data_IF_278720073467
#
_entry.id   IF_278720073467
#
_cell.length_a   1.000
_cell.length_b   1.000
_cell.length_c   1.000
_cell.angle_alpha   90.00
_cell.angle_beta   90.00
_cell.angle_gamma   90.00
#
_symmetry.space_group_name_H-M   'P 1'
#
loop_
_entity.id
_entity.type
_entity.pdbx_description
1 polymer ?
#
# COMPACT_ATOMS: atom_id res chain seq x y z
N UNK A 1 15.92 16.16 52.66
CA UNK A 1 14.78 15.71 51.76
C UNK A 1 15.27 16.30 50.14
N UNK A 2 16.13 15.66 48.99
CA UNK A 2 16.43 16.40 48.18
C UNK A 2 16.11 15.39 46.87
N UNK A 3 15.29 15.77 46.26
CA UNK A 3 14.67 14.32 44.64
C UNK A 3 16.08 14.84 43.96
N UNK A 4 16.60 13.77 43.29
CA UNK A 4 16.91 13.69 42.11
C UNK A 4 16.20 13.49 41.20
N UNK A 5 15.80 15.07 40.33
CA UNK A 5 15.40 14.44 39.20
C UNK A 5 16.09 13.79 38.11
N UNK A 6 15.30 13.02 37.11
CA UNK A 6 15.86 11.85 36.45
C UNK A 6 16.76 12.41 35.01
N UNK A 7 17.53 11.56 34.63
CA UNK A 7 18.17 11.31 33.52
C UNK A 7 17.77 11.91 32.24
N UNK A 8 19.06 13.30 32.33
CA UNK A 8 19.30 14.29 31.10
C UNK A 8 19.90 12.83 30.08
N UNK A 9 18.66 12.71 29.13
CA UNK A 9 19.16 11.84 28.04
C UNK A 9 19.62 13.02 27.06
N UNK A 10 21.30 12.02 26.58
CA UNK A 10 22.20 12.76 25.81
C UNK A 10 21.62 12.65 24.67
N UNK A 11 21.19 14.25 23.96
CA UNK A 11 20.73 14.27 22.71
C UNK A 11 22.22 14.31 21.67
N UNK A 12 21.86 12.70 21.06
CA UNK A 12 23.04 13.11 19.78
C UNK A 12 22.66 14.18 19.26
N UNK A 13 23.65 15.30 18.48
CA UNK A 13 23.27 15.74 17.91
C UNK A 13 22.95 15.79 16.11
N UNK A 14 22.44 15.91 15.80
CA UNK A 14 21.31 15.20 14.44
C UNK A 14 22.44 15.27 13.17
N UNK A 15 23.33 14.40 12.65
CA UNK A 15 23.83 15.00 11.22
C UNK A 15 23.71 14.21 9.89
N UNK A 16 22.45 15.45 9.32
CA UNK A 16 22.50 15.37 8.39
C UNK A 16 23.10 14.83 6.93
N UNK A 17 24.46 14.83 7.22
CA UNK A 17 25.63 14.34 6.04
C UNK A 17 25.85 13.27 5.82
N UNK A 18 25.25 12.23 7.29
CA UNK A 18 25.04 10.81 6.61
C UNK A 18 23.83 9.90 5.88
N UNK A 19 22.98 11.16 5.64
CA UNK A 19 21.78 10.83 5.31
C UNK A 19 22.15 10.70 3.56
N UNK A 20 21.59 9.77 2.80
CA UNK A 20 21.71 9.77 1.63
C UNK A 20 19.78 10.18 0.54
N UNK A 21 19.67 11.15 0.52
CA UNK A 21 18.46 11.80 0.11
C UNK A 21 18.28 11.29 -1.99
N UNK A 22 17.25 10.87 -2.66
CA UNK A 22 16.52 10.56 -3.70
C UNK A 22 15.54 11.82 -3.60
N UNK A 23 16.05 12.68 -4.56
CA UNK A 23 15.02 13.79 -4.66
C UNK A 23 14.58 13.89 -6.43
N UNK A 24 13.31 13.59 -6.65
CA UNK A 24 12.55 14.01 -7.92
C UNK A 24 11.47 15.21 -7.59
N UNK A 25 11.78 15.77 -9.03
CA UNK A 25 11.10 16.65 -9.72
C UNK A 25 11.44 17.13 -10.92
N UNK A 26 10.38 16.59 -11.63
CA UNK A 26 10.44 17.25 -13.23
C UNK A 26 10.32 18.44 -13.66
N UNK A 27 10.34 19.53 -12.74
CA UNK A 27 10.80 20.55 -13.35
C UNK A 27 12.28 21.50 -12.46
N UNK A 28 12.77 21.78 -13.70
CA UNK A 28 14.47 21.73 -13.25
C UNK A 28 14.36 23.36 -12.31
N UNK A 29 13.51 24.07 -12.45
CA UNK A 29 13.91 24.81 -11.39
C UNK A 29 13.44 24.58 -9.92
N UNK A 30 12.57 23.87 -10.12
CA UNK A 30 11.82 23.26 -8.39
C UNK A 30 12.68 22.50 -7.79
N UNK A 31 13.41 21.66 -8.41
CA UNK A 31 14.55 20.06 -8.46
C UNK A 31 15.56 21.32 -7.89
N UNK A 32 15.91 22.18 -8.46
CA UNK A 32 17.17 22.96 -7.93
C UNK A 32 16.98 23.42 -6.62
N UNK A 33 15.31 24.43 -6.51
CA UNK A 33 15.23 24.90 -5.27
C UNK A 33 14.93 23.91 -4.08
N UNK A 34 14.27 22.71 -4.14
CA UNK A 34 14.41 21.51 -3.40
C UNK A 34 15.86 21.34 -2.65
N UNK A 35 16.50 20.86 -3.80
CA UNK A 35 18.22 20.39 -3.66
C UNK A 35 18.34 21.85 -2.71
N UNK A 36 18.57 23.05 -3.01
CA UNK A 36 19.20 23.53 -2.23
C UNK A 36 18.86 23.85 -0.57
N UNK A 37 16.86 23.91 -0.62
CA UNK A 37 16.92 24.05 1.10
C UNK A 37 17.25 22.73 1.69
N UNK A 38 16.98 21.51 0.96
CA UNK A 38 18.04 20.07 1.50
C UNK A 38 19.40 20.55 1.99
N UNK A 39 20.10 21.19 1.01
CA UNK A 39 21.40 21.16 1.51
C UNK A 39 21.85 22.26 2.47
N UNK A 40 20.99 23.46 2.80
CA UNK A 40 20.58 24.25 3.89
C UNK A 40 20.72 24.08 5.14
N UNK A 41 19.79 22.71 5.16
CA UNK A 41 19.46 21.66 6.25
C UNK A 41 20.46 21.32 6.91
N UNK A 42 21.59 20.32 5.66
CA UNK A 42 22.65 19.85 6.45
C UNK A 42 22.56 18.50 5.03
N UNK A 43 21.86 18.15 4.08
CA UNK A 43 22.05 17.03 3.60
C UNK A 43 23.34 17.15 2.46
N UNK A 44 24.08 16.51 2.78
CA UNK A 44 25.46 16.49 1.70
C UNK A 44 25.01 15.72 0.47
N UNK A 45 24.91 13.91 0.57
CA UNK A 45 24.10 13.44 -0.20
C UNK A 45 23.21 13.48 -1.03
N UNK A 46 23.02 14.17 -1.92
CA UNK A 46 21.61 14.07 -2.58
C UNK A 46 21.61 14.01 -4.26
N UNK A 47 21.00 12.89 -4.81
CA UNK A 47 21.16 12.61 -5.76
C UNK A 47 19.34 13.04 -6.13
N UNK A 48 19.51 13.58 -7.68
CA UNK A 48 18.23 14.74 -8.30
C UNK A 48 17.98 13.80 -9.79
N UNK A 49 16.88 13.86 -9.96
CA UNK A 49 15.94 13.74 -10.81
C UNK A 49 15.18 14.13 -11.65
N UNK A 50 15.15 14.10 -12.44
CA UNK A 50 14.31 15.13 -13.70
C UNK A 50 12.98 14.35 -14.00
N UNK A 51 14.08 12.99 -14.56
CA UNK A 51 12.53 11.71 -15.17
C UNK A 51 12.44 10.91 -14.20
N UNK A 52 11.10 10.23 -14.26
CA UNK A 52 10.35 9.39 -13.54
C UNK A 52 11.49 7.93 -13.49
N UNK A 53 12.34 7.75 -14.88
CA UNK A 53 13.08 6.51 -14.96
C UNK A 53 14.36 6.44 -14.52
N UNK A 54 15.18 7.97 -14.37
CA UNK A 54 16.37 8.01 -13.96
C UNK A 54 16.23 8.05 -12.16
N UNK A 55 15.01 8.68 -11.31
CA UNK A 55 14.47 8.30 -10.47
C UNK A 55 14.31 6.79 -9.70
N UNK A 56 13.58 6.26 -10.53
CA UNK A 56 13.75 4.85 -10.05
C UNK A 56 14.54 4.08 -10.33
N UNK A 57 15.91 4.05 -11.11
CA UNK A 57 16.96 3.99 -11.32
C UNK A 57 17.75 4.32 -10.09
N UNK A 58 17.68 5.33 -9.65
CA UNK A 58 18.81 5.86 -8.52
C UNK A 58 18.08 5.64 -7.24
N UNK A 59 16.88 4.90 -7.05
CA UNK A 59 16.00 4.48 -5.95
C UNK A 59 16.79 2.95 -5.32
N UNK A 60 16.80 2.60 -6.75
CA UNK A 60 17.72 0.90 -6.93
C UNK A 60 19.04 0.68 -6.21
N UNK A 61 19.72 1.95 -6.90
CA UNK A 61 21.36 1.77 -6.94
C UNK A 61 21.74 2.65 -5.40
N UNK A 62 20.57 3.44 -4.80
CA UNK A 62 21.60 4.61 -3.48
C UNK A 62 21.13 4.15 -2.23
N UNK A 63 19.44 3.01 -2.16
CA UNK A 63 19.21 2.56 -0.90
C UNK A 63 18.84 3.63 0.02
N UNK A 64 17.99 4.91 -0.41
CA UNK A 64 17.93 6.21 0.42
C UNK A 64 17.30 6.34 1.65
N UNK A 65 17.72 6.93 2.91
CA UNK A 65 17.49 7.18 3.56
C UNK A 65 15.47 8.09 3.93
N UNK A 66 16.02 9.21 2.94
CA UNK A 66 15.15 9.77 2.46
C UNK A 66 14.70 9.95 1.38
N UNK A 67 13.76 9.28 0.87
CA UNK A 67 13.12 10.17 -0.41
C UNK A 67 12.11 11.46 -0.77
N UNK A 68 12.40 12.38 -1.70
CA UNK A 68 11.10 13.41 -1.72
C UNK A 68 11.10 13.88 -3.04
N UNK A 69 9.37 13.55 -2.99
CA UNK A 69 9.51 13.83 -4.85
C UNK A 69 7.94 14.70 -4.96
N UNK A 70 8.25 15.24 -6.01
CA UNK A 70 6.77 16.04 -6.40
C UNK A 70 5.73 15.33 -6.91
N UNK A 71 4.32 15.25 -6.58
CA UNK A 71 3.59 14.37 -7.35
C UNK A 71 2.12 15.02 -7.78
N UNK A 72 2.31 16.73 -7.93
CA UNK A 72 1.40 17.35 -8.49
C UNK A 72 1.71 17.38 -9.71
N UNK A 73 2.96 17.23 -10.43
CA UNK A 73 3.23 17.27 -12.04
C UNK A 73 2.66 17.14 -13.47
N UNK A 74 2.13 17.83 -14.23
CA UNK A 74 1.10 17.17 -15.16
C UNK A 74 1.98 16.33 -16.03
N UNK A 75 1.65 15.16 -16.56
CA UNK A 75 1.61 13.96 -17.13
C UNK A 75 2.62 13.31 -16.55
N UNK A 76 3.15 13.13 -15.52
CA UNK A 76 3.96 12.52 -14.13
C UNK A 76 3.59 11.99 -13.21
N UNK A 77 2.94 10.61 -12.85
CA UNK A 77 2.50 10.39 -11.81
C UNK A 77 3.52 9.57 -10.99
N UNK A 78 4.02 9.93 -9.51
CA UNK A 78 5.00 9.52 -9.00
C UNK A 78 4.18 8.45 -7.50
N UNK A 79 3.09 8.32 -7.69
CA UNK A 79 2.49 7.77 -6.81
C UNK A 79 2.26 6.31 -6.90
N UNK A 80 1.78 5.68 -8.35
CA UNK A 80 2.02 4.41 -8.67
C UNK A 80 3.92 3.82 -8.16
N UNK A 81 5.12 4.47 -8.51
CA UNK A 81 6.23 3.90 -8.05
C UNK A 81 6.28 3.99 -6.66
N UNK A 82 5.91 5.30 -5.85
CA UNK A 82 5.51 4.98 -4.39
C UNK A 82 5.05 3.88 -4.04
N UNK A 83 3.84 3.29 -4.34
CA UNK A 83 2.99 2.28 -4.28
C UNK A 83 4.16 0.79 -3.92
N UNK A 84 4.78 1.11 -5.24
CA UNK A 84 5.72 -0.24 -5.40
C UNK A 84 7.05 -0.06 -4.49
N UNK A 85 7.46 1.02 -3.89
CA UNK A 85 8.34 0.91 -3.24
C UNK A 85 7.86 0.25 -1.87
N UNK A 86 7.02 0.70 -1.18
CA UNK A 86 6.16 0.39 0.16
C UNK A 86 5.91 -1.32 -0.24
N UNK A 87 5.59 -1.94 -1.39
CA UNK A 87 5.56 -3.42 -1.25
C UNK A 87 6.87 -4.33 -2.10
N UNK A 88 8.00 -3.24 -1.94
CA UNK A 88 9.51 -4.01 -2.03
C UNK A 88 9.45 -4.67 -3.02
N UNK A 89 9.24 -3.65 -4.23
CA UNK A 89 9.66 -4.16 -5.43
C UNK A 89 10.23 -2.77 -6.05
N UNK A 90 10.85 -1.92 -5.75
CA UNK A 90 11.91 -0.87 -6.38
C UNK A 90 13.25 -1.06 -5.76
N UNK A 91 13.42 -1.02 -4.16
CA UNK A 91 14.43 -0.37 -3.33
C UNK A 91 14.35 -1.87 -2.42
N UNK A 92 15.83 -2.01 -1.92
CA UNK A 92 15.85 -2.98 -0.79
C UNK A 92 14.84 -2.52 0.60
N UNK A 93 14.98 -1.29 0.89
CA UNK A 93 14.25 -0.63 1.93
C UNK A 93 13.11 -0.09 1.99
N UNK A 94 11.88 -0.97 1.86
CA UNK A 94 10.46 -0.67 1.78
C UNK A 94 10.23 0.68 2.87
N UNK A 95 10.90 0.38 3.89
CA UNK A 95 10.41 1.47 5.04
C UNK A 95 11.51 3.19 5.15
N UNK A 96 11.83 3.14 3.58
CA UNK A 96 12.85 4.38 3.91
C UNK A 96 11.62 5.38 4.08
N UNK A 97 11.82 6.74 4.51
CA UNK A 97 11.32 7.86 4.92
C UNK A 97 10.81 8.52 3.49
N UNK A 98 9.60 8.87 3.10
CA UNK A 98 9.17 8.98 1.77
C UNK A 98 8.19 10.75 2.63
N UNK A 99 8.30 11.81 1.76
CA UNK A 99 7.95 13.11 1.88
C UNK A 99 7.56 13.35 -0.17
N UNK A 100 6.15 13.90 0.27
CA UNK A 100 5.55 13.97 -1.13
C UNK A 100 5.73 15.33 -1.42
N UNK A 101 6.11 16.34 -2.38
CA UNK A 101 5.72 17.65 -2.56
C UNK A 101 4.95 17.93 -3.19
N UNK A 102 3.85 18.69 -3.01
CA UNK A 102 2.72 19.17 -4.35
C UNK A 102 2.20 20.86 -4.56
N UNK A 103 1.92 21.03 -5.79
CA UNK A 103 1.73 22.28 -5.83
C UNK A 103 0.07 22.12 -6.07
N UNK A 104 -0.63 21.07 -5.68
CA UNK A 104 -2.28 21.10 -5.90
C UNK A 104 -2.83 20.88 -4.28
N UNK A 105 -3.40 21.69 -3.84
CA UNK A 105 -4.13 21.41 -2.70
C UNK A 105 -5.39 20.99 -2.72
N UNK A 106 -5.78 20.31 -4.09
CA UNK A 106 -7.16 19.40 -3.93
C UNK A 106 -6.84 18.46 -2.95
N UNK A 107 -8.39 18.28 -1.82
CA UNK A 107 -8.59 17.39 -1.51
C UNK A 107 -8.55 15.96 -2.23
N UNK A 108 -8.76 15.65 -3.32
CA UNK A 108 -9.22 14.34 -4.20
C UNK A 108 -6.88 13.51 -4.63
N UNK A 109 -6.69 15.20 -4.73
CA UNK A 109 -4.87 14.80 -4.77
C UNK A 109 -4.18 14.17 -3.92
N UNK A 110 -4.68 15.32 -2.41
CA UNK A 110 -4.03 15.35 -1.71
C UNK A 110 -4.14 14.00 -0.99
N UNK A 111 -5.45 13.17 -0.59
CA UNK A 111 -6.05 12.09 -0.13
C UNK A 111 -4.98 10.67 -1.22
N UNK A 112 -5.16 10.80 -2.06
CA UNK A 112 -4.16 9.56 -3.30
C UNK A 112 -2.89 10.09 -2.91
N UNK A 113 -2.18 11.03 -2.65
CA UNK A 113 -0.59 10.83 -2.32
C UNK A 113 -0.63 10.69 -0.98
N UNK A 114 -1.24 10.79 0.14
CA UNK A 114 -1.12 9.91 1.47
C UNK A 114 -1.48 8.65 1.41
N UNK A 115 -2.20 8.01 1.08
CA UNK A 115 -2.94 6.64 0.16
C UNK A 115 -1.76 5.80 -0.64
N UNK A 116 -0.48 6.60 -0.77
CA UNK A 116 0.05 5.75 -1.56
C UNK A 116 1.37 5.26 -0.36
N UNK A 117 1.21 5.47 0.98
CA UNK A 117 2.04 5.47 1.47
C UNK A 117 3.25 6.70 1.90
N UNK A 118 3.16 7.67 1.49
CA UNK A 118 4.03 8.41 1.83
C UNK A 118 3.97 8.68 3.38
N UNK A 119 5.27 9.06 3.84
CA UNK A 119 5.39 9.70 5.48
C UNK A 119 4.61 10.96 5.78
N UNK A 120 5.32 11.78 4.50
CA UNK A 120 4.10 13.54 5.02
C UNK A 120 4.28 13.51 3.39
N UNK A 121 3.05 14.89 3.58
CA UNK A 121 2.84 15.24 2.33
C UNK A 121 2.91 17.10 2.84
N UNK A 122 4.02 17.91 2.15
CA UNK A 122 4.38 18.87 2.09
C UNK A 122 3.69 19.56 1.01
N UNK A 123 3.09 20.99 1.63
CA UNK A 123 2.29 21.81 -0.05
C UNK A 123 3.19 23.06 -0.01
N UNK A 124 3.39 23.08 -1.63
CA UNK A 124 4.51 24.55 -2.11
C UNK A 124 3.72 25.51 -2.68
N UNK A 125 4.32 26.19 -2.06
CA UNK A 125 5.63 26.93 -1.61
C UNK A 125 5.71 26.47 -0.42
N UNK A 126 7.16 26.31 -0.08
CA UNK A 126 7.31 25.99 1.43
C UNK A 126 8.62 26.30 1.79
N UNK A 127 9.11 27.11 3.01
CA UNK A 127 10.39 27.74 3.13
C UNK A 127 11.36 26.24 3.50
N UNK A 128 12.85 26.43 4.05
CA UNK A 128 13.78 25.95 4.58
C UNK A 128 12.87 25.07 5.85
N UNK A 129 12.94 26.21 6.44
CA UNK A 129 12.40 25.78 8.22
C UNK A 129 11.71 25.09 8.52
N UNK A 130 10.46 24.96 7.66
CA UNK A 130 9.18 24.58 7.31
C UNK A 130 9.37 22.95 6.78
N UNK A 131 10.52 22.91 6.04
CA UNK A 131 10.96 21.58 5.35
C UNK A 131 12.16 20.99 6.66
N UNK A 132 12.64 21.57 7.42
CA UNK A 132 13.19 20.78 8.25
C UNK A 132 12.36 20.78 9.24
N UNK A 133 11.78 21.04 10.18
CA UNK A 133 10.74 20.77 11.02
C UNK A 133 9.94 19.45 11.05
N UNK A 134 9.52 19.42 9.27
CA UNK A 134 8.70 18.06 9.14
C UNK A 134 10.02 17.04 9.28
N UNK A 135 10.95 17.17 8.59
CA UNK A 135 11.91 15.88 8.34
C UNK A 135 12.31 15.84 9.75
N UNK A 136 12.49 16.76 10.90
CA UNK A 136 12.59 16.46 12.24
C UNK A 136 11.64 15.98 12.87
N UNK A 137 10.58 16.07 12.72
CA UNK A 137 9.25 15.08 13.25
C UNK A 137 9.24 13.60 13.01
N UNK A 138 9.98 13.14 11.43
CA UNK A 138 9.53 12.18 11.11
C UNK A 138 10.77 11.54 11.59
N UNK A 139 11.95 11.79 12.25
CA UNK A 139 13.31 11.15 12.42
C UNK A 139 12.62 11.01 14.25
N UNK A 140 11.98 12.07 14.43
CA UNK A 140 12.04 11.72 16.45
C UNK A 140 10.35 10.66 16.47
N UNK A 141 9.68 11.42 15.70
CA UNK A 141 8.15 10.12 16.08
C UNK A 141 7.44 9.79 14.77
N UNK A 142 8.16 8.79 14.04
CA UNK A 142 7.47 8.15 13.05
C UNK A 142 6.55 7.10 13.82
N UNK A 143 5.57 7.16 12.63
CA UNK A 143 4.29 6.29 13.17
C UNK A 143 4.30 4.76 12.53
N UNK A 144 4.21 3.87 13.16
CA UNK A 144 3.74 2.47 12.76
C UNK A 144 2.94 2.33 11.29
N UNK A 145 3.70 1.56 11.04
CA UNK A 145 2.51 1.31 10.00
C UNK A 145 1.80 0.58 9.47
N UNK A 146 0.36 0.17 8.74
CA UNK A 146 -0.53 -0.44 8.62
C UNK A 146 -0.51 -0.96 7.16
N UNK A 147 -0.76 -2.68 7.32
CA UNK A 147 -0.41 -3.31 6.28
C UNK A 147 -1.91 -3.57 5.66
N UNK A 148 -2.28 -3.36 4.65
CA UNK A 148 -3.69 -3.68 3.79
C UNK A 148 -3.21 -4.11 2.56
N UNK A 149 -4.39 -4.87 1.84
CA UNK A 149 -4.49 -5.76 0.50
C UNK A 149 -3.80 -4.35 -0.32
N UNK A 150 -4.08 -2.91 -0.27
CA UNK A 150 -4.15 -2.33 -1.49
C UNK A 150 -2.94 -0.87 -0.75
N UNK A 151 -2.96 -0.89 1.05
CA UNK A 151 -2.34 0.31 1.45
C UNK A 151 -1.06 -0.47 2.05
N UNK A 152 0.27 0.14 2.31
CA UNK A 152 1.58 -0.43 2.96
C UNK A 152 1.51 1.28 3.19
N UNK A 153 1.59 1.65 4.58
CA UNK A 153 2.42 3.36 4.95
C UNK A 153 1.56 3.21 6.25
N UNK A 154 2.11 4.34 6.71
CA UNK A 154 2.04 5.57 8.34
C UNK A 154 0.96 4.78 8.34
N UNK A 155 0.13 4.59 10.02
CA UNK A 155 -1.20 4.79 10.52
C UNK A 155 -1.51 5.97 10.56
N UNK A 156 -2.84 5.96 9.49
CA UNK A 156 -3.21 7.34 9.73
C UNK A 156 -4.88 7.07 10.73
N UNK A 157 -4.89 6.36 11.14
CA UNK A 157 -5.98 6.52 12.13
C UNK A 157 -6.43 7.16 13.11
N UNK A 158 -7.49 8.13 13.46
CA UNK A 158 -7.41 8.91 14.24
C UNK A 158 -8.59 8.21 15.21
N UNK A 159 -7.86 8.14 16.29
CA UNK A 159 -8.18 7.00 17.45
C UNK A 159 -9.79 6.94 17.62
N UNK A 160 -10.69 5.69 17.38
CA UNK A 160 -11.39 5.05 18.09
C UNK A 160 -12.65 4.95 17.10
N UNK A 161 -13.43 5.52 15.95
CA UNK A 161 -14.67 5.19 15.44
C UNK A 161 -14.48 4.13 14.13
N UNK A 162 -13.83 3.61 14.05
CA UNK A 162 -14.28 2.49 13.29
C UNK A 162 -12.67 1.56 13.30
N UNK A 163 -13.50 0.18 14.29
CA UNK A 163 -12.31 -1.48 14.63
C UNK A 163 -11.85 -1.76 12.98
N UNK A 164 -10.66 -1.21 12.90
CA UNK A 164 -10.01 -1.90 11.98
C UNK A 164 -9.00 -3.36 12.10
N UNK A 165 -9.42 -3.97 12.20
CA UNK A 165 -8.39 -5.43 12.49
C UNK A 165 -7.32 -5.39 11.83
N UNK A 166 -6.60 -4.28 11.01
CA UNK A 166 -5.83 -4.45 10.13
C UNK A 166 -4.42 -4.06 11.23
N UNK A 167 -3.48 -5.35 11.02
CA UNK A 167 -2.51 -5.16 12.32
C UNK A 167 -1.20 -3.78 11.70
N UNK A 168 -1.18 -3.92 12.98
CA UNK A 168 -0.12 -2.24 13.12
C UNK A 168 1.53 -3.02 13.15
N UNK A 169 2.35 -2.64 12.63
CA UNK A 169 3.85 -3.09 12.41
C UNK A 169 5.11 -1.88 12.78
N UNK A 170 5.49 -2.03 13.55
CA UNK A 170 6.26 -0.78 14.33
C UNK A 170 7.67 -0.82 13.07
N UNK A 171 7.83 -0.42 12.46
CA UNK A 171 8.96 -0.51 11.40
C UNK A 171 9.99 0.78 11.64
N UNK A 172 11.43 0.09 11.15
CA UNK A 172 12.49 0.70 11.33
C UNK A 172 12.54 2.02 11.08
N UNK A 173 13.16 3.25 11.56
CA UNK A 173 13.43 4.40 11.36
C UNK A 173 15.08 4.75 10.94
N UNK A 174 14.96 4.25 9.70
CA UNK A 174 16.98 4.05 8.89
C UNK A 174 17.12 5.79 8.59
N UNK A 175 15.77 6.39 8.49
CA UNK A 175 16.52 7.76 8.58
C UNK A 175 17.49 8.46 10.05
N UNK A 176 16.67 7.69 10.93
CA UNK A 176 17.02 8.33 12.44
C UNK A 176 18.50 7.49 13.05
N UNK A 177 18.08 6.35 12.47
CA UNK A 177 19.33 5.65 12.67
C UNK A 177 20.95 6.23 12.09
N UNK A 178 20.67 6.13 10.72
CA UNK A 178 21.07 7.33 10.12
C UNK A 178 22.07 8.53 10.21
N UNK A 179 21.10 9.27 10.69
CA UNK A 179 21.41 10.78 10.75
C UNK A 179 21.82 10.98 12.73
N UNK A 180 21.61 10.11 13.59
CA UNK A 180 22.11 10.13 15.05
C UNK A 180 23.41 9.13 14.78
N UNK A 181 23.85 8.26 14.12
CA UNK A 181 25.12 7.52 14.12
C UNK A 181 24.81 6.25 14.40
N UNK A 182 23.85 5.79 14.87
CA UNK A 182 22.89 4.74 15.39
C UNK A 182 23.20 2.92 14.62
N UNK A 183 24.60 2.67 14.94
CA UNK A 183 25.10 1.62 13.73
C UNK A 183 24.59 0.53 14.11
N UNK A 184 23.95 0.53 15.64
CA UNK A 184 23.31 -1.41 16.32
C UNK A 184 22.05 -0.84 15.58
N UNK A 185 20.98 0.29 15.40
CA UNK A 185 19.83 0.42 15.06
C UNK A 185 20.08 0.24 13.44
N UNK A 186 20.79 0.49 12.96
CA UNK A 186 20.91 0.48 11.41
C UNK A 186 21.09 -1.28 11.19
N UNK A 187 21.69 -2.02 11.38
CA UNK A 187 21.82 -3.33 11.83
C UNK A 187 20.17 -4.06 12.16
N UNK A 188 19.85 -3.53 13.31
CA UNK A 188 18.98 -4.34 13.63
C UNK A 188 17.92 -3.88 12.51
N UNK A 189 17.57 -2.59 11.84
CA UNK A 189 16.73 -2.21 10.93
C UNK A 189 17.16 -3.44 9.73
N UNK A 190 18.09 -3.91 9.27
CA UNK A 190 18.52 -4.15 8.16
C UNK A 190 17.97 -5.62 8.54
N UNK A 191 18.28 -6.43 9.50
CA UNK A 191 18.10 -7.80 9.82
C UNK A 191 16.23 -7.42 10.02
N UNK A 192 15.44 -7.08 10.44
CA UNK A 192 14.13 -6.52 10.87
C UNK A 192 13.95 -6.37 9.04
N UNK A 193 14.04 -5.79 8.05
CA UNK A 193 13.64 -5.03 7.02
C UNK A 193 13.42 -6.49 6.39
N UNK A 194 14.49 -7.56 6.45
CA UNK A 194 14.03 -8.41 5.88
C UNK A 194 12.83 -9.87 6.15
N UNK A 195 12.88 -9.78 7.25
CA UNK A 195 11.62 -10.11 8.38
C UNK A 195 10.08 -9.71 8.04
N UNK A 196 10.12 -8.44 8.56
CA UNK A 196 8.97 -7.42 7.82
C UNK A 196 8.65 -7.17 6.44
N UNK A 197 9.60 -7.30 5.51
CA UNK A 197 9.55 -7.59 4.29
C UNK A 197 8.50 -8.99 3.75
N UNK A 198 8.84 -10.18 4.14
CA UNK A 198 8.48 -11.42 4.66
C UNK A 198 6.98 -11.20 5.26
N UNK A 199 6.50 -11.08 6.27
CA UNK A 199 5.35 -10.64 6.96
C UNK A 199 4.61 -9.96 6.14
N UNK A 200 5.00 -8.96 5.31
CA UNK A 200 3.92 -7.90 4.54
C UNK A 200 3.66 -8.66 3.47
N UNK A 201 4.80 -9.20 2.66
CA UNK A 201 4.40 -10.35 1.61
C UNK A 201 3.34 -11.20 2.00
N UNK A 202 3.84 -12.18 2.65
CA UNK A 202 2.80 -12.77 3.06
C UNK A 202 1.31 -12.61 3.96
N UNK A 203 1.08 -11.56 4.22
CA UNK A 203 -0.16 -10.96 4.44
C UNK A 203 -0.79 -10.06 3.39
N UNK A 204 -0.40 -9.84 2.53
CA UNK A 204 -0.29 -9.38 0.89
C UNK A 204 -1.19 -10.51 0.13
N UNK A 205 -0.12 -11.44 0.26
CA UNK A 205 -0.78 -12.66 -0.59
C UNK A 205 -2.12 -13.12 -0.36
N UNK A 206 -2.14 -13.57 1.22
CA UNK A 206 -3.47 -13.76 1.78
C UNK A 206 -4.27 -12.70 1.76
N UNK A 207 -3.99 -11.33 1.54
CA UNK A 207 -5.27 -10.47 1.45
C UNK A 207 -5.91 -10.62 -0.20
N UNK A 208 -4.66 -11.07 -1.12
CA UNK A 208 -5.02 -10.87 -2.73
C UNK A 208 -6.11 -12.25 -2.94
N UNK A 209 -4.98 -13.29 -2.30
CA UNK A 209 -6.22 -14.58 -2.17
C UNK A 209 -7.50 -14.71 -1.65
N UNK A 210 -7.54 -14.37 -0.74
CA UNK A 210 -8.59 -13.90 0.09
C UNK A 210 -9.98 -12.90 -0.66
N UNK A 211 -9.35 -11.87 -1.61
CA UNK A 211 -10.19 -11.05 -2.22
C UNK A 211 -10.88 -12.09 -3.12
N UNK A 212 -9.91 -12.48 -4.02
CA UNK A 212 -10.00 -13.37 -5.32
C UNK A 212 -11.60 -14.51 -4.47
N UNK A 213 -11.32 -15.26 -3.62
CA UNK A 213 -11.92 -15.94 -3.07
C UNK A 213 -13.51 -15.69 -2.73
N UNK A 214 -13.26 -14.40 -1.99
CA UNK A 214 -14.77 -13.70 -1.71
C UNK A 214 -16.25 -13.62 -2.75
N UNK A 215 -15.05 -12.72 -3.94
CA UNK A 215 -15.24 -12.33 -5.40
C UNK A 215 -15.57 -13.85 -6.29
N UNK A 216 -15.49 -14.97 -5.81
CA UNK A 216 -15.60 -16.20 -6.56
C UNK A 216 -16.94 -16.88 -6.03
N UNK A 217 -16.73 -16.40 -4.45
CA UNK A 217 -18.23 -17.12 -3.23
C UNK A 217 -19.24 -16.10 -4.42
N UNK A 218 -19.07 -14.79 -4.27
CA UNK A 218 -20.32 -14.15 -4.49
C UNK A 218 -20.89 -14.21 -6.05
N UNK A 219 -20.10 -14.64 -6.79
CA UNK A 219 -20.29 -14.99 -8.20
C UNK A 219 -21.24 -16.15 -8.45
N UNK A 220 -20.68 -16.98 -7.41
CA UNK A 220 -20.75 -18.72 -7.55
C UNK A 220 -22.67 -18.72 -7.56
N UNK A 221 -23.08 -17.90 -6.11
CA UNK A 221 -24.50 -17.64 -5.54
C UNK A 221 -25.45 -16.64 -6.26
N UNK A 222 -26.30 -17.60 -6.41
CA UNK A 222 -27.16 -17.40 -7.52
C UNK A 222 -28.24 -15.88 -7.06
N UNK A 223 -27.92 -15.98 -5.83
CA UNK A 223 -29.11 -14.45 -5.42
C UNK A 223 -28.17 -13.23 -5.34
N UNK A 224 -26.30 -13.17 -5.30
CA UNK A 224 -25.86 -12.11 -5.56
C UNK A 224 -25.13 -12.19 -6.97
N UNK A 225 -25.25 -13.35 -8.03
CA UNK A 225 -24.61 -13.42 -8.90
C UNK A 225 -24.90 -12.26 -9.82
N UNK A 226 -26.18 -11.45 -10.16
CA UNK A 226 -26.77 -10.85 -10.69
C UNK A 226 -25.89 -9.41 -10.83
N UNK A 227 -26.01 -8.96 -9.23
CA UNK A 227 -24.92 -7.64 -8.87
C UNK A 227 -23.44 -7.65 -8.71
N UNK A 228 -23.10 -9.16 -8.91
CA UNK A 228 -21.92 -9.22 -8.37
C UNK A 228 -20.39 -9.20 -10.13
N UNK A 229 -21.52 -9.17 -10.96
CA UNK A 229 -20.43 -8.93 -12.40
C UNK A 229 -19.69 -7.98 -12.85
N UNK A 230 -19.94 -6.84 -11.84
CA UNK A 230 -18.85 -6.01 -12.49
C UNK A 230 -17.82 -5.82 -11.46
N UNK A 231 -17.23 -7.13 -10.68
CA UNK A 231 -16.36 -6.92 -10.03
C UNK A 231 -15.28 -7.96 -10.62
N UNK A 232 -15.66 -8.35 -12.38
CA UNK A 232 -14.58 -9.87 -12.37
C UNK A 232 -13.40 -9.48 -12.86
N UNK A 233 -13.74 -7.50 -13.67
CA UNK A 233 -12.34 -7.02 -13.88
C UNK A 233 -11.15 -7.03 -12.80
N UNK A 234 -11.73 -6.45 -11.74
CA UNK A 234 -10.94 -6.08 -10.67
C UNK A 234 -10.30 -7.76 -9.90
N UNK A 235 -10.95 -8.86 -9.82
CA UNK A 235 -10.82 -10.42 -9.89
C UNK A 235 -9.38 -10.82 -10.82
N UNK A 236 -9.71 -10.64 -12.10
CA UNK A 236 -8.45 -10.65 -12.72
C UNK A 236 -7.14 -9.47 -12.55
N UNK A 237 -7.32 -8.23 -12.55
CA UNK A 237 -6.40 -7.51 -11.30
C UNK A 237 -5.49 -7.66 -10.65
N UNK A 238 -6.38 -8.21 -9.55
CA UNK A 238 -5.74 -9.14 -8.08
C UNK A 238 -5.21 -10.61 -8.14
N UNK A 239 -5.99 -10.65 -9.61
CA UNK A 239 -5.18 -12.25 -9.26
C UNK A 239 -3.78 -12.22 -10.45
N UNK A 240 -3.70 -11.45 -11.31
CA UNK A 240 -2.89 -10.62 -11.98
C UNK A 240 -1.51 -10.25 -10.73
N UNK A 241 -1.88 -9.32 -9.89
CA UNK A 241 -1.03 -9.28 -8.74
C UNK A 241 -0.50 -10.40 -8.17
N UNK A 242 -1.43 -11.10 -7.73
CA UNK A 242 -1.02 -12.39 -7.10
C UNK A 242 -0.29 -13.34 -7.81
N UNK A 243 -0.36 -13.34 -9.03
CA UNK A 243 0.97 -14.02 -9.73
C UNK A 243 2.41 -12.94 -9.54
N UNK A 244 2.32 -11.82 -9.64
CA UNK A 244 3.64 -11.14 -9.73
C UNK A 244 3.89 -11.15 -8.46
N UNK A 245 3.47 -11.34 -7.31
CA UNK A 245 3.85 -10.82 -6.24
C UNK A 245 4.73 -12.44 -5.66
N UNK A 246 4.17 -13.51 -5.69
CA UNK A 246 4.33 -14.93 -6.07
C UNK A 246 5.57 -15.33 -7.03
N UNK A 247 5.51 -14.50 -7.95
CA UNK A 247 7.12 -14.71 -8.99
C UNK A 247 8.03 -14.17 -8.11
N UNK A 248 7.83 -12.61 -7.79
CA UNK A 248 8.94 -11.98 -6.75
C UNK A 248 9.71 -12.67 -5.62
N UNK A 249 8.90 -14.09 -4.86
CA UNK A 249 9.03 -14.92 -3.86
C UNK A 249 9.87 -15.92 -3.86
N UNK A 250 9.88 -16.52 -5.33
CA UNK A 250 10.47 -17.78 -5.61
C UNK A 250 10.27 -18.91 -5.20
N UNK A 251 9.03 -18.73 -5.07
CA UNK A 251 7.84 -20.02 -4.49
C UNK A 251 7.18 -20.55 -5.84
N UNK A 252 7.84 -21.63 -6.52
CA UNK A 252 7.50 -22.17 -7.74
C UNK A 252 6.22 -22.75 -7.84
N UNK A 253 5.91 -23.49 -6.89
CA UNK A 253 4.43 -24.21 -6.70
C UNK A 253 3.71 -23.43 -6.48
N UNK A 254 3.70 -22.28 -5.81
CA UNK A 254 2.61 -21.14 -5.47
C UNK A 254 2.41 -20.52 -6.84
N UNK A 255 3.53 -20.39 -7.49
CA UNK A 255 3.65 -19.49 -8.62
C UNK A 255 2.81 -19.93 -9.97
N UNK A 256 3.19 -21.54 -9.87
CA UNK A 256 1.84 -22.43 -10.96
C UNK A 256 0.56 -22.38 -10.65
N UNK A 257 0.20 -22.39 -9.70
CA UNK A 257 -0.95 -22.39 -8.85
C UNK A 257 -1.65 -21.14 -9.21
N UNK A 258 -1.02 -19.97 -9.14
CA UNK A 258 -1.30 -18.68 -8.89
C UNK A 258 -1.53 -18.85 -10.92
N UNK A 259 -0.74 -18.88 -11.87
CA UNK A 259 -0.84 -19.21 -13.45
C UNK A 259 -1.96 -19.30 -13.79
N UNK A 260 -2.53 -20.98 -13.13
CA UNK A 260 -3.45 -21.74 -13.58
C UNK A 260 -4.74 -20.85 -12.97
N UNK A 261 -4.50 -19.70 -12.49
CA UNK A 261 -6.18 -19.05 -11.41
C UNK A 261 -6.00 -17.75 -12.57
N UNK A 262 -4.93 -17.60 -12.93
CA UNK A 262 -4.90 -16.37 -13.66
C UNK A 262 -5.46 -16.98 -15.25
N UNK A 263 -5.07 -18.06 -15.75
CA UNK A 263 -5.92 -18.27 -17.00
C UNK A 263 -7.08 -18.87 -16.71
N UNK A 264 -7.81 -19.08 -15.24
CA UNK A 264 -9.11 -19.46 -15.33
C UNK A 264 -9.74 -18.21 -14.92
N UNK A 265 -8.73 -17.09 -14.44
CA UNK A 265 -9.96 -15.92 -14.16
C UNK A 265 -10.27 -15.23 -15.58
N UNK A 266 -9.02 -15.01 -16.47
CA UNK A 266 -9.12 -14.61 -17.95
C UNK A 266 -10.17 -14.84 -19.04
N UNK A 267 -10.66 -16.39 -18.58
CA UNK A 267 -11.58 -17.05 -19.55
C UNK A 267 -12.80 -17.09 -19.00
N UNK A 268 -13.49 -16.21 -17.87
CA UNK A 268 -14.35 -15.46 -17.42
C UNK A 268 -14.33 -14.36 -18.29
N UNK A 269 -13.75 -13.86 -19.09
CA UNK A 269 -14.12 -12.73 -20.22
C UNK A 269 -15.22 -13.41 -21.22
N UNK A 270 -15.42 -14.27 -21.64
CA UNK A 270 -16.29 -15.14 -21.95
C UNK A 270 -17.68 -15.53 -20.97
N UNK A 271 -18.40 -15.01 -21.76
CA UNK A 271 -19.93 -15.21 -20.49
C UNK A 271 -20.15 -16.57 -20.76
N UNK A 272 -20.21 -17.93 -21.50
CA UNK A 272 -20.54 -19.06 -21.17
C UNK A 272 -19.03 -19.74 -20.10
N UNK A 273 -18.25 -19.67 -19.69
CA UNK A 273 -17.09 -19.63 -18.99
C UNK A 273 -17.78 -19.24 -17.43
N UNK A 274 -18.77 -18.51 -17.42
CA UNK A 274 -19.02 -17.77 -16.09
C UNK A 274 -20.31 -18.69 -15.05
N UNK A 275 -19.84 -19.70 -15.03
CA UNK A 275 -20.10 -20.99 -14.61
C UNK A 275 -19.96 -21.69 -12.73
N UNK A 276 -20.98 -21.61 -12.16
CA UNK A 276 -20.85 -21.94 -10.82
C UNK A 276 -19.60 -22.82 -10.46
N UNK A 277 -19.41 -23.99 -11.41
CA UNK A 277 -18.48 -24.85 -11.49
C UNK A 277 -17.29 -24.38 -11.72
N UNK A 278 -16.45 -23.41 -12.68
CA UNK A 278 -15.72 -22.55 -12.91
C UNK A 278 -15.13 -21.64 -11.66
N UNK A 279 -16.21 -21.28 -10.97
CA UNK A 279 -16.39 -19.82 -10.14
C UNK A 279 -15.56 -20.77 -8.77
N UNK A 280 -16.16 -22.22 -8.37
CA UNK A 280 -15.95 -22.69 -7.38
C UNK A 280 -14.23 -23.15 -7.58
N UNK A 281 -13.52 -24.06 -9.07
CA UNK A 281 -12.20 -23.92 -9.16
C UNK A 281 -11.89 -22.80 -9.24
N UNK A 282 -11.72 -21.76 -9.62
CA UNK A 282 -11.06 -20.31 -9.11
C UNK A 282 -10.76 -19.85 -8.07
N UNK A 283 -12.14 -20.54 -7.25
CA UNK A 283 -11.75 -20.28 -5.76
C UNK A 283 -10.62 -21.30 -4.77
N UNK A 284 -10.81 -22.80 -5.36
CA UNK A 284 -9.76 -23.56 -5.12
C UNK A 284 -8.32 -23.44 -5.70
N UNK A 285 -8.23 -22.88 -6.56
CA UNK A 285 -6.85 -22.15 -7.47
C UNK A 285 -6.33 -21.09 -6.18
N UNK A 286 -6.93 -20.50 -5.97
CA UNK A 286 -6.82 -19.09 -5.05
C UNK A 286 -6.88 -19.48 -3.16
N UNK A 287 -6.99 -20.76 -2.89
CA UNK A 287 -6.64 -20.81 -1.82
C UNK A 287 -5.83 -21.67 -1.78
N UNK A 288 -5.39 -22.89 -2.54
CA UNK A 288 -3.76 -23.65 -3.41
C UNK A 288 -2.75 -22.69 -3.40
N UNK A 289 -3.05 -21.75 -4.22
CA UNK A 289 -1.76 -20.40 -4.42
C UNK A 289 -1.62 -20.02 -2.86
N UNK A 290 -2.28 -19.23 -2.07
CA UNK A 290 -1.79 -19.09 -0.89
C UNK A 290 -1.62 -20.50 0.22
N UNK A 291 -1.87 -21.22 0.26
CA UNK A 291 -1.76 -22.73 0.95
C UNK A 291 0.10 -23.34 0.33
N UNK A 292 0.23 -23.13 -0.88
CA UNK A 292 1.41 -23.33 -1.42
C UNK A 292 2.71 -22.51 -1.02
N UNK A 293 2.20 -21.32 -0.99
CA UNK A 293 2.90 -19.96 -0.42
C UNK A 293 3.19 -20.28 0.94
N UNK A 294 2.27 -20.20 2.06
CA UNK A 294 2.39 -20.65 3.26
C UNK A 294 2.69 -21.40 4.00
N UNK A 295 3.30 -22.55 3.18
CA UNK A 295 3.83 -23.93 3.51
C UNK A 295 2.56 -24.68 3.64
N UNK A 296 1.30 -24.54 3.98
CA UNK A 296 0.28 -25.01 4.82
C UNK A 296 -0.19 -24.55 6.07
N UNK A 297 0.52 -24.07 6.98
CA UNK A 297 0.38 -23.31 7.82
C UNK A 297 -0.72 -22.61 8.33
N UNK A 298 -1.63 -21.91 7.10
CA UNK A 298 -2.36 -21.16 7.48
C UNK A 298 -3.49 -21.51 6.93
N UNK A 299 -4.32 -22.15 6.56
CA UNK A 299 -5.49 -22.72 5.50
C UNK A 299 -6.36 -22.31 6.86
N UNK A 300 -6.25 -22.51 8.17
CA UNK A 300 -7.60 -23.13 9.16
C UNK A 300 -8.04 -21.36 9.96
N UNK A 301 -7.39 -20.92 9.84
CA UNK A 301 -6.93 -19.39 10.67
C UNK A 301 -7.86 -18.50 8.95
N UNK A 302 -7.54 -19.01 8.04
CA UNK A 302 -8.37 -18.29 6.73
C UNK A 302 -9.65 -18.79 6.68
N UNK A 303 -10.18 -19.77 7.10
CA UNK A 303 -11.93 -20.23 7.09
C UNK A 303 -12.64 -19.46 7.54
N UNK A 304 -12.56 -19.11 8.91
CA UNK A 304 -13.14 -18.97 9.70
C UNK A 304 -13.94 -16.33 9.15
N UNK A 305 -12.66 -16.37 8.47
CA UNK A 305 -12.38 -15.02 8.15
C UNK A 305 -13.20 -14.90 6.93
N UNK A 306 -12.78 -15.90 5.90
CA UNK A 306 -14.00 -15.80 4.88
C UNK A 306 -15.39 -15.66 5.10
N UNK A 307 -15.78 -16.97 5.90
CA UNK A 307 -17.51 -16.82 6.11
C UNK A 307 -17.61 -15.34 6.49
N UNK A 308 -17.34 -14.56 7.65
CA UNK A 308 -17.31 -13.59 8.07
C UNK A 308 -17.53 -12.34 7.14
N UNK A 309 -16.50 -12.23 6.31
CA UNK A 309 -16.44 -11.69 4.92
C UNK A 309 -17.17 -11.50 4.43
N UNK A 310 -17.51 -13.05 3.83
CA UNK A 310 -19.01 -13.11 2.61
C UNK A 310 -19.69 -12.94 3.47
N UNK A 311 -20.68 -13.10 4.60
CA UNK A 311 -21.68 -12.92 4.90
C UNK A 311 -21.99 -11.40 5.36
N UNK A 312 -20.95 -10.43 5.79
CA UNK A 312 -21.10 -9.01 5.60
C UNK A 312 -21.21 -8.57 4.44
N UNK A 313 -20.69 -9.00 3.22
CA UNK A 313 -20.97 -8.45 1.93
C UNK A 313 -22.14 -8.91 1.20
N UNK A 314 -22.85 -10.40 1.21
CA UNK A 314 -23.73 -10.90 0.80
C UNK A 314 -25.13 -9.68 1.42
N UNK A 315 -24.96 -9.75 3.26
CA UNK A 315 -25.67 -8.38 3.37
C UNK A 315 -26.05 -7.31 3.25
N UNK A 316 -24.28 -6.73 2.95
CA UNK A 316 -24.66 -5.33 1.88
C UNK A 316 -24.99 -5.62 0.61
N UNK A 317 -24.84 -6.34 -0.24
CA UNK A 317 -25.36 -6.65 -1.58
C UNK A 317 -26.80 -6.75 -1.68
N UNK A 318 -27.49 -8.04 -1.00
CA UNK A 318 -28.78 -7.69 -1.22
C UNK A 318 -29.85 -6.70 -0.18
N UNK A 319 -29.06 -6.11 0.41
CA UNK A 319 -29.83 -4.84 1.05
C UNK A 319 -29.62 -3.23 -0.07
N UNK A 320 -28.92 -3.76 -0.61
CA UNK A 320 -28.66 -2.73 -1.80
C UNK A 320 -29.58 -2.70 -2.84
N UNK A 321 -29.94 -4.41 -3.53
CA UNK A 321 -30.62 -4.63 -4.59
C UNK A 321 -32.51 -4.68 -3.79
N UNK A 322 -32.05 -4.45 -2.58
CA UNK A 322 -33.83 -4.19 -1.95
C UNK A 322 -33.65 -2.78 -1.94
N UNK A 323 -33.05 -1.85 -1.85
CA UNK A 323 -33.62 -0.36 -2.14
C UNK A 323 -33.22 -0.05 -3.77
N UNK A 324 -32.78 -0.49 -4.51
CA UNK A 324 -32.54 -0.21 -5.73
C UNK A 324 -33.51 -0.93 -6.38
N UNK A 325 -34.49 -1.90 -5.66
CA UNK A 325 -35.60 -2.44 -6.82
C UNK A 325 -36.85 -1.64 -6.10
N UNK A 326 -36.99 -1.28 -4.82
CA UNK A 326 -38.10 -0.34 -4.77
C UNK A 326 -38.08 0.76 -5.43
N UNK A 327 -37.35 1.71 -6.28
CA UNK A 327 -37.22 2.93 -7.10
C UNK A 327 -37.48 2.44 -8.77
N UNK A 328 -37.62 1.01 -9.24
CA UNK A 328 -38.03 0.43 -10.44
C UNK A 328 -39.35 0.20 -10.07
N UNK A 329 -39.87 -0.67 -9.12
CA UNK A 329 -41.06 -0.90 -8.63
C UNK A 329 -42.29 0.76 -8.95
N UNK A 330 -41.68 1.11 -7.97
CA UNK A 330 -42.94 2.68 -8.11
C UNK A 330 -43.09 3.54 -9.36
N UNK A 331 -41.98 3.28 -10.72
CA UNK A 331 -41.95 4.05 -11.73
C UNK A 331 -43.06 3.25 -12.37
N UNK A 332 -42.70 1.73 -12.24
CA UNK A 332 -43.85 1.03 -13.58
C UNK A 332 -45.39 0.71 -12.59
N UNK A 333 -45.68 1.06 -11.23
CA UNK A 333 -47.14 0.74 -10.62
C UNK A 333 -47.80 2.32 -11.19
N UNK A 334 -46.54 3.73 -11.81
CA UNK A 334 -46.94 5.19 -12.08
C UNK A 334 -47.85 5.33 -13.35
N UNK A 335 -47.72 4.36 -14.63
CA UNK A 335 -47.78 4.47 -16.13
C UNK A 335 -49.06 3.68 -16.26
N UNK A 336 -49.05 2.66 -15.55
CA UNK A 336 -50.36 1.65 -15.53
C UNK A 336 -51.76 2.34 -15.13
N UNK A 337 -51.94 3.55 -14.41
CA UNK A 337 -52.79 3.81 -14.39
C UNK A 337 -53.32 5.44 -14.63
N UNK A 338 -52.69 5.65 -16.07
CA UNK A 338 -52.42 6.74 -16.75
C UNK A 338 -53.12 6.38 -18.29
N UNK A 339 -53.54 5.14 -18.48
CA UNK A 339 -54.32 4.70 -19.59
C UNK A 339 -56.26 4.81 -19.73
#
# INVERSE_FOLDING_TARGET
>A
MRKRYGGRQVMTDIDYTKATVCLFDPVHVNLRTTRYALHEIGFRNIDSHSTLKEFERGLKEANPSLVVAECASPGVDVLPLIRRIRHGQVNPNPFATIILTSWIRDGVHLRRAITSGADDVIIRPFSTAFAEERIRTLIKVRKPFVVTSDYIGPDRREDSKRPSDAPVVAVPNTLRATVEGDEEALAKAESWIGEARRTVESERVRRLAMRIVVAMELNADPQTASSATADLSDVIRTARELTETLNSSGRIEAMQVAEALLEQVRAFKRPDERSTSNFKLAKELAVGAFAAYANGESIERSQDEIDKTVATLRKRLLSRDAHGGGALASATLNTAAAG
#
